data_IF_250580135423
#
_entry.id   IF_250580135423
#
_cell.length_a   1.000
_cell.length_b   1.000
_cell.length_c   1.000
_cell.angle_alpha   90.00
_cell.angle_beta   90.00
_cell.angle_gamma   90.00
#
_symmetry.space_group_name_H-M   'P 1'
#
loop_
_entity.id
_entity.type
_entity.pdbx_description
1 polymer ?
#
# COMPACT_ATOMS: atom_id res chain seq x y z
N UNK A 1 9.24 -11.78 -6.13
CA UNK A 1 8.65 -10.74 -5.45
C UNK A 1 7.88 -10.51 -6.21
N UNK A 2 5.93 -10.94 -5.87
CA UNK A 2 5.09 -10.74 -6.23
C UNK A 2 4.79 -9.34 -6.22
N UNK A 3 4.93 -7.78 -5.67
CA UNK A 3 4.71 -6.84 -5.65
C UNK A 3 5.63 -5.99 -6.13
N UNK A 4 5.76 -5.59 -7.21
CA UNK A 4 6.94 -4.51 -8.12
C UNK A 4 6.98 -3.05 -7.51
N UNK A 5 5.70 -2.28 -7.35
CA UNK A 5 5.29 -0.90 -7.01
C UNK A 5 4.24 -0.42 -7.14
N UNK A 6 4.29 0.39 -6.05
CA UNK A 6 2.91 1.20 -6.27
C UNK A 6 2.87 2.17 -6.90
N UNK A 7 2.20 3.18 -8.11
CA UNK A 7 2.37 4.08 -9.21
C UNK A 7 1.15 4.80 -8.95
N UNK A 8 1.50 6.13 -9.04
CA UNK A 8 0.06 7.06 -8.76
C UNK A 8 -0.60 7.25 -7.39
N UNK A 9 0.72 7.23 -7.01
CA UNK A 9 -0.11 7.93 -5.46
C UNK A 9 -0.41 8.51 -4.57
N UNK A 10 -1.82 8.98 -4.90
CA UNK A 10 -2.73 10.18 -4.54
C UNK A 10 -3.00 10.28 -3.12
N UNK A 11 -3.03 11.49 -1.88
CA UNK A 11 -3.07 11.41 -0.73
C UNK A 11 -4.64 11.67 -0.68
N UNK A 12 -5.66 11.26 -0.03
CA UNK A 12 -7.08 11.53 0.17
C UNK A 12 -6.83 12.28 1.62
N UNK A 13 -7.94 13.51 1.36
CA UNK A 13 -8.00 14.72 2.53
C UNK A 13 -8.80 13.77 3.45
N UNK A 14 -8.71 13.35 4.56
CA UNK A 14 -9.28 12.77 5.80
C UNK A 14 -9.88 13.92 6.54
N UNK A 15 -10.80 13.42 7.59
CA UNK A 15 -10.84 14.63 8.60
C UNK A 15 -10.15 14.31 9.77
N UNK A 16 -9.07 12.79 9.71
CA UNK A 16 -8.09 12.24 11.19
C UNK A 16 -6.67 12.46 10.37
N UNK A 17 -6.07 13.70 11.05
CA UNK A 17 -4.85 14.44 11.16
C UNK A 17 -3.68 13.36 11.30
N UNK A 18 -4.13 12.36 12.37
CA UNK A 18 -3.20 11.73 12.31
C UNK A 18 -3.02 10.28 11.52
N UNK A 19 -3.98 10.35 10.98
CA UNK A 19 -4.22 9.12 10.06
C UNK A 19 -4.49 9.41 8.37
N UNK A 20 -3.31 9.43 7.94
CA UNK A 20 -2.84 9.90 6.32
C UNK A 20 -3.84 8.26 5.64
N UNK A 21 -4.94 8.47 4.63
CA UNK A 21 -5.02 7.75 3.57
C UNK A 21 -4.81 8.29 2.33
N UNK A 22 -4.30 6.92 1.87
CA UNK A 22 -3.49 7.01 0.38
C UNK A 22 -4.18 5.85 -0.38
N UNK A 23 -4.59 6.52 -2.16
CA UNK A 23 -4.91 5.79 -3.13
C UNK A 23 -3.63 5.39 -3.68
N UNK A 24 -3.38 3.88 -4.93
CA UNK A 24 -2.67 4.29 -5.60
C UNK A 24 -3.38 2.92 -6.63
N UNK A 25 -1.97 2.98 -7.54
CA UNK A 25 -1.84 1.33 -8.24
C UNK A 25 -1.27 0.46 -8.26
N UNK A 26 -1.34 -0.41 -7.70
CA UNK A 26 -0.03 -1.44 -7.38
C UNK A 26 0.48 -2.22 -8.42
N UNK A 27 1.43 -2.35 -8.67
CA UNK A 27 2.10 -3.30 -9.85
C UNK A 27 2.55 -4.79 -9.21
N UNK A 28 1.80 -5.98 -9.77
CA UNK A 28 2.48 -6.87 -9.27
C UNK A 28 2.17 -8.33 -10.39
N UNK A 29 2.77 -9.41 -9.96
CA UNK A 29 3.02 -10.94 -11.01
C UNK A 29 2.92 -11.67 -10.36
N UNK A 30 1.85 -12.69 -10.40
CA UNK A 30 1.24 -13.54 -9.99
C UNK A 30 1.29 -14.84 -11.84
N UNK A 31 1.49 -15.56 -11.24
CA UNK A 31 2.78 -16.92 -12.25
C UNK A 31 2.76 -16.44 -13.09
N UNK A 32 4.11 -14.93 -13.37
CA UNK A 32 4.85 -15.04 -14.17
C UNK A 32 4.19 -13.82 -14.96
N UNK A 33 2.80 -13.65 -14.89
CA UNK A 33 1.70 -12.59 -15.53
C UNK A 33 1.82 -11.15 -14.45
N UNK A 34 2.31 -9.79 -15.00
CA UNK A 34 2.17 -8.65 -14.64
C UNK A 34 0.71 -8.23 -14.49
N UNK A 35 0.28 -7.78 -13.56
CA UNK A 35 -0.94 -7.52 -13.63
C UNK A 35 -0.94 -6.07 -12.59
N UNK A 36 -1.89 -5.53 -13.06
CA UNK A 36 -2.27 -3.88 -11.81
C UNK A 36 -3.81 -3.59 -11.06
N UNK A 37 -3.32 -3.51 -9.97
CA UNK A 37 -4.97 -3.22 -9.34
C UNK A 37 -4.99 -2.24 -8.50
N UNK A 38 -5.78 -1.68 -8.19
CA UNK A 38 -5.86 -0.35 -7.17
C UNK A 38 -5.83 -0.70 -5.56
N UNK A 39 -5.30 0.13 -5.29
CA UNK A 39 -4.38 -0.22 -3.44
C UNK A 39 -5.03 1.19 -2.85
N UNK A 40 -5.73 1.02 -1.54
CA UNK A 40 -5.91 1.37 -0.61
C UNK A 40 -4.99 1.31 0.72
N UNK A 41 -3.93 2.81 1.37
CA UNK A 41 -3.65 2.29 2.46
C UNK A 41 -4.07 3.49 3.02
N UNK A 42 -3.62 3.22 4.60
CA UNK A 42 -3.40 4.36 5.43
C UNK A 42 -2.07 4.22 6.10
N UNK A 43 -1.38 5.38 6.71
CA UNK A 43 -0.17 5.52 7.66
C UNK A 43 -0.51 6.44 8.80
N UNK A 44 -0.74 5.85 9.66
CA UNK A 44 -1.22 6.13 10.97
C UNK A 44 0.23 5.95 12.28
N UNK A 45 0.62 7.25 12.68
CA UNK A 45 1.36 7.61 13.50
C UNK A 45 0.80 7.19 14.83
N UNK A 46 1.57 6.48 16.15
CA UNK A 46 0.97 6.33 17.25
C UNK A 46 1.37 7.06 17.95
N UNK A 47 0.50 7.34 19.27
CA UNK A 47 1.54 8.42 20.21
C UNK A 47 2.17 7.70 20.66
N UNK A 48 2.32 6.27 20.69
CA UNK A 48 3.72 5.61 21.21
C UNK A 48 4.89 5.35 20.51
N UNK A 49 4.97 6.04 19.19
CA UNK A 49 6.10 6.30 18.23
C UNK A 49 6.08 5.36 17.33
N UNK A 50 4.95 4.46 17.36
CA UNK A 50 4.92 2.97 16.20
C UNK A 50 4.46 4.06 15.24
N UNK A 51 4.84 3.41 13.56
CA UNK A 51 3.88 3.34 12.68
C UNK A 51 2.79 2.39 12.25
N UNK A 52 1.90 2.24 12.42
CA UNK A 52 0.76 1.47 11.90
C UNK A 52 0.70 1.64 9.98
N UNK A 53 0.62 0.45 9.48
CA UNK A 53 0.59 0.41 8.09
C UNK A 53 -0.95 -0.76 7.60
N UNK A 54 -2.16 -0.20 7.87
CA UNK A 54 -2.79 -0.75 6.63
C UNK A 54 -3.12 -0.75 5.49
N UNK A 55 -3.16 -2.40 4.51
CA UNK A 55 -3.18 -1.69 3.24
C UNK A 55 -4.33 -2.80 2.92
N UNK A 56 -4.71 -2.38 1.68
CA UNK A 56 -5.97 -3.41 1.06
C UNK A 56 -5.84 -3.40 -0.21
N UNK A 57 -6.25 -4.10 -1.21
CA UNK A 57 -6.38 -4.16 -2.15
C UNK A 57 -7.52 -3.86 -2.81
N UNK A 58 -8.56 -3.01 -3.33
CA UNK A 58 -9.86 -2.92 -3.93
C UNK A 58 -9.89 -3.51 -5.00
N UNK A 59 -9.10 -3.88 -5.99
CA UNK A 59 -9.78 -5.11 -6.88
C UNK A 59 -9.50 -6.39 -6.31
N UNK A 60 -10.47 -6.93 -7.17
CA UNK A 60 -10.39 -8.41 -6.95
C UNK A 60 -9.35 -9.56 -7.34
N UNK A 61 -8.70 -9.95 -6.61
CA UNK A 61 -7.70 -10.96 -6.77
C UNK A 61 -7.85 -12.16 -6.72
N UNK A 62 -7.86 -13.25 -7.88
CA UNK A 62 -8.05 -14.40 -7.88
C UNK A 62 -6.57 -15.06 -7.38
N UNK A 63 -5.64 -14.80 -6.73
CA UNK A 63 -4.58 -15.49 -5.66
C UNK A 63 -4.59 -15.28 -4.06
N UNK A 64 -4.04 -16.27 -3.83
CA UNK A 64 -3.46 -16.40 -2.17
C UNK A 64 -3.23 -14.87 -1.82
N UNK A 65 -4.60 -13.96 -0.77
CA UNK A 65 -4.34 -12.35 -1.11
C UNK A 65 -3.60 -12.40 0.14
N UNK A 66 -3.10 -13.01 0.96
CA UNK A 66 -1.70 -12.58 2.20
C UNK A 66 -0.66 -12.06 1.64
N UNK A 67 -0.09 -13.47 1.04
CA UNK A 67 1.38 -12.79 0.34
C UNK A 67 1.64 -11.40 -0.11
N UNK A 68 0.47 -11.04 -1.25
CA UNK A 68 0.41 -9.61 -1.86
C UNK A 68 -0.25 -8.65 -0.70
N UNK A 69 -0.48 -8.72 0.48
CA UNK A 69 -0.86 -8.05 1.56
C UNK A 69 0.39 -7.61 2.24
N UNK A 70 1.18 -8.97 2.33
CA UNK A 70 2.73 -8.56 3.33
C UNK A 70 3.45 -8.43 2.20
N UNK A 71 3.43 -8.47 1.17
CA UNK A 71 4.64 -7.55 0.16
C UNK A 71 4.24 -5.92 -0.20
N UNK A 72 2.87 -6.04 -0.32
CA UNK A 72 2.36 -4.24 -0.30
C UNK A 72 3.01 -3.22 0.79
N UNK A 73 2.72 -4.45 2.29
CA UNK A 73 2.91 -3.91 3.20
C UNK A 73 4.26 -3.26 3.43
N UNK A 74 5.35 -4.04 2.78
CA UNK A 74 7.04 -3.88 2.81
C UNK A 74 7.38 -2.66 1.87
N UNK A 75 6.32 -2.71 0.94
CA UNK A 75 6.63 -1.36 -0.18
C UNK A 75 6.11 -0.48 0.50
N UNK A 76 4.96 -0.24 1.05
CA UNK A 76 4.60 1.26 1.79
C UNK A 76 5.69 1.86 2.69
N UNK A 77 6.15 0.60 3.47
CA UNK A 77 7.13 0.84 4.60
C UNK A 77 8.13 1.38 4.04
N UNK A 78 9.12 1.12 2.76
CA UNK A 78 10.10 1.44 1.89
C UNK A 78 9.52 3.15 1.35
N UNK A 79 8.14 3.45 0.89
CA UNK A 79 8.11 4.76 0.63
C UNK A 79 7.84 5.74 1.70
N UNK A 80 7.89 5.01 2.93
CA UNK A 80 7.76 6.48 3.86
C UNK A 80 8.83 6.46 4.49
N UNK A 81 10.29 4.83 4.44
CA UNK A 81 11.36 5.36 4.93
C UNK A 81 12.21 6.34 3.49
N UNK A 82 12.05 6.11 2.57
CA UNK A 82 12.69 6.74 1.41
C UNK A 82 11.94 7.90 1.12
N UNK A 83 10.76 8.44 1.96
CA UNK A 83 10.15 9.85 1.54
C UNK A 83 9.79 10.12 0.37
N UNK A 84 8.96 9.29 -0.39
CA UNK A 84 8.56 9.24 -2.05
C UNK A 84 6.92 9.15 -1.77
N UNK A 85 5.91 9.20 -0.25
CA UNK A 85 4.61 9.50 -0.23
C UNK A 85 4.61 11.16 -0.71
N UNK A 86 3.78 11.21 -1.60
CA UNK A 86 3.14 12.82 -1.88
C UNK A 86 3.32 13.76 -0.34
#
# INVERSE_FOLDING_TARGET
MIVSEIKNIEKEDTHIYYRQKYVGTAIYAILGKEQTGKVEFFVEHKPTGETEIQVRMIDKIDYPILQIIMELKACVRRLIETRKLP
#
